data_IF_916985554237
#
_entry.id   IF_916985554237
#
_cell.length_a   1.000
_cell.length_b   1.000
_cell.length_c   1.000
_cell.angle_alpha   90.00
_cell.angle_beta   90.00
_cell.angle_gamma   90.00
#
_symmetry.space_group_name_H-M   'P 1'
#
loop_
_entity.id
_entity.type
_entity.pdbx_description
1 polymer ?
#
# COMPACT_ATOMS: atom_id res chain seq x y z
N UNK A 1 26.59 -21.28 -45.87
CA UNK A 1 25.70 -20.57 -45.26
C UNK A 1 26.41 -19.33 -44.57
N UNK A 2 26.06 -18.25 -45.24
CA UNK A 2 26.72 -17.06 -44.69
C UNK A 2 25.54 -16.50 -43.70
N UNK A 3 25.63 -16.13 -42.30
CA UNK A 3 24.65 -15.65 -40.89
C UNK A 3 24.84 -14.14 -41.91
N UNK A 4 23.89 -13.70 -42.65
CA UNK A 4 24.22 -11.67 -42.14
C UNK A 4 22.77 -11.73 -41.41
N UNK A 5 23.68 -11.37 -40.02
CA UNK A 5 22.88 -10.44 -38.55
C UNK A 5 23.95 -9.47 -38.32
N UNK A 6 24.00 -8.71 -38.92
CA UNK A 6 24.93 -7.40 -39.01
C UNK A 6 24.02 -6.15 -38.09
N UNK A 7 23.09 -6.84 -37.05
CA UNK A 7 21.99 -6.31 -36.19
C UNK A 7 22.61 -6.06 -34.70
N UNK A 8 23.82 -5.84 -34.70
CA UNK A 8 25.01 -5.52 -33.33
C UNK A 8 23.61 -5.00 -32.64
N UNK A 9 22.82 -5.67 -31.84
CA UNK A 9 22.46 -4.52 -30.58
C UNK A 9 23.41 -3.31 -29.82
N UNK A 10 23.12 -2.17 -30.14
CA UNK A 10 23.76 -0.92 -29.55
C UNK A 10 22.92 -0.77 -28.87
N UNK A 11 23.18 -0.66 -27.23
CA UNK A 11 22.12 -0.16 -26.60
C UNK A 11 22.48 2.04 -26.08
N UNK A 12 21.34 2.16 -26.58
CA UNK A 12 21.68 3.76 -26.88
C UNK A 12 20.94 4.44 -25.75
N UNK A 13 21.36 4.68 -24.60
CA UNK A 13 21.39 5.50 -23.49
C UNK A 13 20.50 6.80 -23.41
N UNK A 14 20.76 7.14 -24.52
CA UNK A 14 20.51 8.69 -25.09
C UNK A 14 18.85 8.68 -25.57
N UNK A 15 18.13 7.46 -26.13
CA UNK A 15 16.78 7.11 -26.32
C UNK A 15 15.77 7.31 -25.08
N UNK A 16 16.25 6.96 -23.97
CA UNK A 16 15.91 7.31 -22.88
C UNK A 16 16.05 8.64 -21.71
N UNK A 17 16.43 9.80 -22.58
CA UNK A 17 16.94 10.98 -22.33
C UNK A 17 15.72 11.99 -22.73
N UNK A 18 14.75 11.78 -23.65
CA UNK A 18 13.67 12.77 -24.04
C UNK A 18 12.52 12.76 -22.66
N UNK A 19 12.09 14.09 -22.83
CA UNK A 19 11.48 14.27 -21.85
C UNK A 19 10.03 13.70 -22.11
N UNK A 20 9.49 13.40 -20.75
CA UNK A 20 8.22 12.30 -21.07
C UNK A 20 7.06 12.78 -21.47
N UNK A 21 7.22 12.33 -22.93
CA UNK A 21 5.47 12.48 -23.44
C UNK A 21 5.40 11.30 -24.04
N UNK A 22 5.42 10.20 -23.63
CA UNK A 22 4.81 9.03 -24.50
C UNK A 22 2.92 9.21 -25.06
N UNK A 23 3.73 9.77 -26.41
CA UNK A 23 2.24 9.32 -27.04
C UNK A 23 1.79 7.83 -27.36
N UNK A 24 0.88 7.95 -27.04
CA UNK A 24 0.34 6.57 -26.99
C UNK A 24 -0.43 6.43 -28.82
N UNK A 25 0.51 5.93 -29.60
CA UNK A 25 0.14 5.20 -30.73
C UNK A 25 0.35 3.96 -31.10
N UNK A 26 -1.18 3.65 -30.62
CA UNK A 26 -1.25 1.85 -30.94
C UNK A 26 -1.37 1.76 -32.11
N UNK A 27 -0.23 1.52 -33.07
CA UNK A 27 -0.33 0.64 -34.23
C UNK A 27 -0.60 -1.36 -34.13
N UNK A 28 -1.44 -1.40 -34.93
CA UNK A 28 -1.86 -2.67 -34.62
C UNK A 28 -0.94 -3.52 -35.64
N UNK A 29 -0.72 -4.09 -35.20
CA UNK A 29 0.55 -4.86 -36.20
C UNK A 29 0.16 -6.69 -36.03
N UNK A 30 -0.50 -7.17 -37.18
CA UNK A 30 -0.89 -7.71 -37.58
C UNK A 30 0.08 -9.19 -37.87
N UNK A 31 0.18 -10.00 -37.22
CA UNK A 31 0.97 -11.08 -37.43
C UNK A 31 0.22 -12.59 -36.03
N UNK A 32 -0.36 -13.56 -37.23
CA UNK A 32 -0.56 -14.71 -36.74
C UNK A 32 0.48 -15.79 -36.27
N UNK A 33 0.16 -16.53 -34.96
CA UNK A 33 0.68 -18.08 -34.69
C UNK A 33 1.83 -17.59 -34.44
N UNK A 34 1.94 -18.15 -33.28
CA UNK A 34 2.27 -19.46 -32.01
C UNK A 34 1.82 -19.35 -30.96
N UNK A 35 1.16 -20.72 -30.21
CA UNK A 35 1.11 -21.07 -29.25
C UNK A 35 1.62 -20.86 -28.06
N UNK A 36 1.66 -19.24 -27.48
CA UNK A 36 1.88 -18.47 -26.22
C UNK A 36 0.86 -18.10 -25.41
N UNK A 37 1.29 -18.77 -23.82
CA UNK A 37 0.36 -18.42 -22.90
C UNK A 37 -0.47 -17.22 -23.17
N UNK A 38 -2.07 -16.69 -23.06
CA UNK A 38 -2.80 -15.42 -23.21
C UNK A 38 -1.98 -14.59 -21.75
N UNK A 39 -0.99 -13.97 -22.19
CA UNK A 39 -0.01 -13.13 -21.36
C UNK A 39 -0.54 -11.28 -21.39
N UNK A 40 -2.02 -11.15 -22.40
CA UNK A 40 -2.42 -10.44 -22.39
C UNK A 40 -3.88 -10.16 -21.03
N UNK A 41 -3.62 -11.09 -20.29
CA UNK A 41 -4.41 -10.76 -19.15
C UNK A 41 -3.18 -9.59 -18.59
N UNK A 42 -3.87 -8.33 -18.56
CA UNK A 42 -3.32 -6.75 -17.80
C UNK A 42 -3.14 -7.36 -16.26
N UNK A 43 -2.02 -7.61 -15.94
CA UNK A 43 -2.01 -7.73 -15.00
C UNK A 43 -2.92 -6.95 -14.22
N UNK A 44 -3.74 -7.07 -13.26
CA UNK A 44 -4.69 -6.95 -12.30
C UNK A 44 -3.97 -5.20 -11.39
N UNK A 45 -3.56 -4.16 -11.88
CA UNK A 45 -2.69 -3.12 -11.64
C UNK A 45 -3.28 -3.21 -10.19
N UNK A 46 -3.34 -2.82 -9.03
CA UNK A 46 -3.70 -3.03 -7.67
C UNK A 46 -3.61 -1.47 -7.58
N UNK A 47 -3.67 -0.92 -8.26
CA UNK A 47 -3.91 1.23 -8.36
C UNK A 47 -5.33 1.21 -9.30
N UNK A 48 -5.94 0.27 -9.85
CA UNK A 48 -7.32 0.42 -10.57
C UNK A 48 -8.30 -0.04 -9.77
N UNK A 49 -8.07 -0.80 -8.64
CA UNK A 49 -9.31 -1.14 -7.81
C UNK A 49 -9.61 0.41 -6.91
N UNK A 50 -10.19 0.61 -7.14
CA UNK A 50 -11.03 1.85 -5.73
C UNK A 50 -11.21 1.08 -4.49
N UNK A 51 -9.69 1.55 -3.75
CA UNK A 51 -10.22 1.02 -2.22
C UNK A 51 -10.54 2.31 -1.34
N UNK A 52 -11.59 2.61 -1.43
CA UNK A 52 -11.89 3.26 -0.35
C UNK A 52 -11.98 3.02 0.86
N UNK A 53 -11.46 4.30 1.93
CA UNK A 53 -11.30 4.06 3.27
C UNK A 53 -12.48 3.66 3.92
N UNK A 54 -13.08 2.61 4.27
CA UNK A 54 -14.26 1.87 4.58
C UNK A 54 -14.47 2.30 6.39
N UNK A 55 -15.43 1.98 6.77
CA UNK A 55 -16.07 2.55 8.29
C UNK A 55 -15.02 2.00 9.32
N UNK A 56 -14.40 0.76 9.00
CA UNK A 56 -13.84 -0.23 10.08
C UNK A 56 -12.26 0.56 10.10
N UNK A 57 -11.76 1.16 8.66
CA UNK A 57 -10.77 2.13 9.12
C UNK A 57 -11.09 3.28 9.76
N UNK A 58 -12.11 4.59 9.63
CA UNK A 58 -12.16 5.31 10.43
C UNK A 58 -11.94 5.02 11.72
N UNK A 59 -12.58 3.52 12.29
CA UNK A 59 -12.78 3.14 13.61
C UNK A 59 -11.21 2.64 14.31
N UNK A 60 -10.70 2.56 13.42
CA UNK A 60 -8.99 2.10 13.42
C UNK A 60 -8.20 3.68 13.69
N UNK A 61 -8.35 4.17 12.93
CA UNK A 61 -7.99 5.46 12.92
C UNK A 61 -8.41 6.55 14.77
N UNK A 62 -9.78 6.40 14.82
CA UNK A 62 -10.30 7.06 15.76
C UNK A 62 -9.48 5.92 17.49
N UNK A 63 -9.15 5.26 17.48
CA UNK A 63 -8.61 3.84 18.13
C UNK A 63 -6.97 4.15 18.58
N UNK A 64 -6.61 4.55 17.33
CA UNK A 64 -4.92 5.24 17.19
C UNK A 64 -5.10 6.69 18.16
N UNK A 65 -5.98 7.45 17.70
CA UNK A 65 -6.20 8.50 18.54
C UNK A 65 -5.84 8.72 19.93
N UNK A 66 -7.08 7.06 20.43
CA UNK A 66 -7.57 7.48 21.72
C UNK A 66 -5.86 7.02 22.58
N UNK A 67 -5.32 5.62 21.81
CA UNK A 67 -3.44 5.23 21.91
C UNK A 67 -2.85 6.02 22.84
N UNK A 68 -2.43 6.87 21.26
CA UNK A 68 -1.44 7.69 21.26
C UNK A 68 -1.31 9.24 21.91
N UNK A 69 -2.80 9.82 21.72
CA UNK A 69 -2.82 11.25 22.21
C UNK A 69 -3.80 11.07 23.07
N UNK A 70 -4.59 10.30 23.43
CA UNK A 70 -5.88 10.67 24.87
C UNK A 70 -5.14 10.20 25.69
N UNK A 71 -4.50 8.50 25.84
CA UNK A 71 -4.10 8.22 26.80
C UNK A 71 -2.91 8.70 27.48
N UNK A 72 -1.80 9.60 26.70
CA UNK A 72 -0.74 9.67 27.57
C UNK A 72 -1.40 11.23 27.97
N UNK A 73 -1.84 11.96 27.43
CA UNK A 73 -2.33 13.98 27.55
C UNK A 73 -3.01 13.30 28.74
N UNK A 74 -3.62 12.16 28.75
CA UNK A 74 -4.21 11.94 30.37
C UNK A 74 -3.60 12.05 31.61
N UNK A 75 -2.33 11.36 31.05
CA UNK A 75 -1.63 11.03 32.07
C UNK A 75 -0.71 12.35 32.47
N UNK A 76 -0.93 13.20 31.59
CA UNK A 76 -0.12 14.59 31.66
C UNK A 76 -1.14 15.07 32.94
N UNK A 77 -2.22 15.75 32.34
CA UNK A 77 -3.04 16.67 32.98
C UNK A 77 -3.76 16.18 34.16
N UNK A 78 -4.30 14.86 34.50
CA UNK A 78 -4.60 14.39 36.03
C UNK A 78 -3.22 13.73 36.56
N UNK A 79 -2.47 14.29 37.79
CA UNK A 79 -1.38 14.11 38.47
C UNK A 79 -2.45 13.32 39.82
N UNK A 80 -1.30 12.04 39.94
CA UNK A 80 -1.67 10.84 40.21
C UNK A 80 -1.75 11.19 41.95
N UNK A 81 -3.70 11.19 41.36
CA UNK A 81 -4.54 10.24 42.85
C UNK A 81 -4.84 9.11 42.34
N UNK A 82 -4.60 8.53 41.25
CA UNK A 82 -4.88 7.12 40.92
C UNK A 82 -3.58 6.20 41.43
N UNK A 83 -3.50 5.43 41.69
CA UNK A 83 -2.88 3.98 41.42
C UNK A 83 -1.73 3.93 40.58
N UNK A 84 -0.48 3.77 41.14
CA UNK A 84 0.65 3.22 40.50
C UNK A 84 0.40 2.75 39.19
N UNK A 85 0.09 1.18 39.74
CA UNK A 85 -0.47 0.53 38.82
C UNK A 85 -1.44 1.00 37.43
N UNK A 86 -2.72 1.71 37.60
CA UNK A 86 -3.39 1.59 37.32
C UNK A 86 -2.96 3.26 36.48
N UNK A 87 -2.21 3.99 36.47
CA UNK A 87 -1.76 5.17 35.57
C UNK A 87 -0.50 4.53 34.97
N UNK A 88 0.30 3.87 35.21
CA UNK A 88 1.30 3.27 34.64
C UNK A 88 1.42 1.59 33.88
N UNK A 89 0.44 0.81 34.22
CA UNK A 89 0.16 -0.17 33.49
C UNK A 89 -1.27 -0.42 32.95
N UNK A 90 -1.97 0.33 33.59
CA UNK A 90 -3.52 -0.17 32.71
C UNK A 90 -4.05 0.79 31.92
N UNK A 91 -3.70 1.93 32.21
CA UNK A 91 -3.79 3.36 31.37
C UNK A 91 -3.14 3.41 29.66
N UNK A 92 -2.01 3.05 29.79
CA UNK A 92 -1.48 2.44 28.38
C UNK A 92 -1.62 0.85 27.93
N UNK A 93 -1.98 0.05 28.53
CA UNK A 93 -2.07 -1.30 28.66
C UNK A 93 -3.23 -1.59 27.89
N UNK A 94 -4.40 -0.86 28.40
CA UNK A 94 -5.95 -1.04 27.55
C UNK A 94 -6.18 -0.33 26.60
N UNK A 95 -5.75 0.73 26.32
CA UNK A 95 -5.75 1.37 24.63
C UNK A 95 -5.16 0.36 23.66
N UNK A 96 -3.66 -0.01 24.07
CA UNK A 96 -2.88 -0.59 23.05
C UNK A 96 -3.81 -2.10 22.72
N UNK A 97 -4.57 -2.67 23.82
CA UNK A 97 -4.97 -4.17 23.42
C UNK A 97 -6.13 -4.05 22.63
N UNK A 98 -7.02 -2.21 23.02
CA UNK A 98 -8.12 -1.99 21.88
C UNK A 98 -7.45 -1.91 20.67
N UNK A 99 -6.29 -1.54 20.42
CA UNK A 99 -5.96 -1.34 18.91
C UNK A 99 -5.74 -2.33 18.67
N UNK A 100 -4.87 -3.42 19.46
CA UNK A 100 -4.38 -4.55 18.64
C UNK A 100 -5.87 -5.30 17.78
N UNK A 101 -6.78 -5.66 19.32
CA UNK A 101 -7.98 -6.36 18.41
C UNK A 101 -8.74 -5.10 17.25
N UNK A 102 -8.75 -3.93 17.60
CA UNK A 102 -9.51 -3.58 16.12
C UNK A 102 -8.70 -3.00 15.18
N UNK A 103 -7.06 -3.33 14.98
CA UNK A 103 -6.28 -3.58 13.78
C UNK A 103 -6.77 -5.03 13.18
N UNK A 104 -6.48 -6.01 14.15
CA UNK A 104 -6.88 -7.55 13.47
C UNK A 104 -8.29 -7.33 13.13
N UNK A 105 -9.27 -7.16 13.67
CA UNK A 105 -10.32 -6.94 12.83
C UNK A 105 -10.60 -5.95 11.63
N UNK A 106 -9.94 -5.05 11.65
CA UNK A 106 -10.06 -4.16 10.71
C UNK A 106 -9.83 -4.38 9.38
N UNK A 107 -8.80 -5.42 9.43
CA UNK A 107 -8.06 -6.48 8.39
C UNK A 107 -9.01 -7.69 8.11
N UNK A 108 -9.96 -8.01 8.74
CA UNK A 108 -10.93 -9.20 8.52
C UNK A 108 -11.45 -8.92 7.47
N UNK A 109 -11.47 -9.77 6.32
CA UNK A 109 -12.38 -9.40 4.99
C UNK A 109 -14.15 -10.24 5.63
N UNK A 110 -15.06 -9.16 5.27
CA UNK A 110 -16.59 -9.58 5.30
C UNK A 110 -16.17 -11.30 4.40
#
# INVERSE_FOLDING_TARGET
MTSSDDGGYVHDPSAFDGDGTATAENETGDSADETGADWTESPRNPATVDRDFDWRGWVLVGVIIIAFLVAPISILLWPPTLNYFVALLILPLFPAALLAITAVWATTRP
#
